data_IF_043170744058
#
_entry.id   IF_043170744058
#
_cell.length_a   1.000
_cell.length_b   1.000
_cell.length_c   1.000
_cell.angle_alpha   90.00
_cell.angle_beta   90.00
_cell.angle_gamma   90.00
#
_symmetry.space_group_name_H-M   'P 1'
#
loop_
_entity.id
_entity.type
_entity.pdbx_description
1 polymer ?
#
# COMPACT_ATOMS: atom_id res chain seq x y z
N UNK A 1 -41.95 -16.60 13.79
CA UNK A 1 -41.98 -15.85 12.46
C UNK A 1 -41.81 -16.70 11.40
N UNK A 2 -41.53 -17.56 11.42
CA UNK A 2 -41.73 -18.18 9.89
C UNK A 2 -42.66 -18.43 9.13
N UNK A 3 -43.63 -18.64 9.60
CA UNK A 3 -45.28 -18.69 8.93
C UNK A 3 -45.18 -17.15 8.11
N UNK A 4 -44.59 -16.38 8.72
CA UNK A 4 -45.22 -14.66 8.36
C UNK A 4 -44.37 -14.91 7.05
N UNK A 5 -42.68 -15.31 7.43
CA UNK A 5 -42.22 -14.86 5.98
C UNK A 5 -42.44 -16.30 4.96
N UNK A 6 -42.95 -17.16 5.66
CA UNK A 6 -43.96 -17.94 4.26
C UNK A 6 -44.97 -17.61 3.45
N UNK A 7 -45.54 -16.70 4.53
CA UNK A 7 -46.98 -16.30 3.85
C UNK A 7 -46.17 -14.97 2.89
N UNK A 8 -45.46 -14.13 3.32
CA UNK A 8 -45.09 -13.18 2.52
C UNK A 8 -44.06 -13.53 0.98
N UNK A 9 -43.83 -14.76 1.59
CA UNK A 9 -43.04 -15.07 -0.35
C UNK A 9 -44.04 -16.08 -0.87
N UNK A 10 -45.22 -16.35 -0.54
CA UNK A 10 -46.64 -17.22 -1.00
C UNK A 10 -47.01 -15.49 -1.74
N UNK A 11 -47.03 -14.38 -1.21
CA UNK A 11 -47.75 -12.99 -1.92
C UNK A 11 -46.76 -12.89 -2.84
N UNK A 12 -45.46 -12.66 -2.56
CA UNK A 12 -44.61 -12.44 -3.76
C UNK A 12 -44.33 -13.04 -5.13
N UNK A 13 -44.48 -14.31 -4.35
CA UNK A 13 -44.83 -15.53 -5.81
C UNK A 13 -45.59 -14.93 -6.51
N UNK A 14 -47.13 -14.85 -5.99
CA UNK A 14 -48.23 -15.01 -6.45
C UNK A 14 -48.45 -13.52 -7.26
N UNK A 15 -47.22 -12.55 -7.53
CA UNK A 15 -47.27 -11.34 -8.17
C UNK A 15 -48.43 -10.08 -7.64
N UNK A 16 -48.80 -10.45 -6.24
CA UNK A 16 -49.44 -9.26 -5.35
C UNK A 16 -49.61 -7.82 -6.38
N UNK A 17 -50.66 -7.50 -6.38
CA UNK A 17 -50.66 -5.66 -6.44
C UNK A 17 -50.67 -4.96 -5.21
N UNK A 18 -50.65 -5.87 -4.17
CA UNK A 18 -51.00 -4.61 -2.93
C UNK A 18 -49.08 -4.61 -2.23
N UNK A 19 -48.94 -3.59 -2.24
CA UNK A 19 -47.68 -3.14 -1.14
C UNK A 19 -48.11 -4.19 0.19
N UNK A 20 -46.53 -5.16 0.07
CA UNK A 20 -46.21 -5.90 0.70
C UNK A 20 -44.80 -5.41 1.66
N UNK A 21 -44.36 -3.99 1.24
CA UNK A 21 -43.06 -3.88 1.84
C UNK A 21 -43.09 -2.91 2.98
N UNK A 22 -44.51 -2.73 3.49
CA UNK A 22 -44.28 -2.08 4.93
C UNK A 22 -44.47 -3.37 5.66
N UNK A 23 -44.72 -4.49 5.56
CA UNK A 23 -44.92 -5.45 6.06
C UNK A 23 -44.17 -6.37 6.08
N UNK A 24 -43.27 -6.38 4.81
CA UNK A 24 -41.70 -7.32 4.71
C UNK A 24 -41.18 -6.15 6.60
N UNK A 25 -40.99 -4.83 6.12
CA UNK A 25 -40.35 -3.85 6.88
C UNK A 25 -40.55 -4.30 8.42
N UNK A 26 -41.80 -4.40 8.56
CA UNK A 26 -42.47 -4.60 10.41
C UNK A 26 -41.77 -6.18 10.78
N UNK A 27 -41.79 -7.06 9.49
CA UNK A 27 -41.07 -8.22 9.60
C UNK A 27 -39.40 -8.27 10.17
N UNK A 28 -38.66 -7.40 9.40
CA UNK A 28 -37.53 -7.11 9.58
C UNK A 28 -37.55 -6.51 10.81
N UNK A 29 -38.05 -5.51 11.08
CA UNK A 29 -38.12 -4.19 12.32
C UNK A 29 -37.91 -5.46 14.10
N UNK A 30 -38.87 -6.28 13.52
CA UNK A 30 -39.78 -7.14 14.60
C UNK A 30 -38.70 -8.10 15.13
N UNK A 31 -37.98 -8.88 13.95
CA UNK A 31 -37.00 -9.93 14.45
C UNK A 31 -35.51 -9.21 14.81
N UNK A 32 -35.33 -7.94 14.29
CA UNK A 32 -34.01 -6.90 15.07
C UNK A 32 -34.30 -6.12 16.12
N UNK A 33 -35.46 -6.58 16.52
CA UNK A 33 -35.80 -5.30 17.97
C UNK A 33 -35.77 -6.63 19.06
N UNK A 34 -36.64 -7.64 18.27
CA UNK A 34 -36.36 -8.94 19.46
C UNK A 34 -35.31 -9.77 19.84
N UNK A 35 -33.68 -9.49 19.51
CA UNK A 35 -32.28 -9.32 19.99
C UNK A 35 -32.57 -9.06 21.14
N UNK A 36 -32.32 -9.83 22.47
CA UNK A 36 -31.79 -9.37 23.06
C UNK A 36 -30.38 -9.90 23.40
N UNK A 37 -29.25 -9.25 24.48
CA UNK A 37 -28.06 -8.89 24.10
C UNK A 37 -27.43 -10.01 24.98
N UNK A 38 -28.17 -11.06 25.46
CA UNK A 38 -27.31 -12.36 25.65
C UNK A 38 -27.49 -13.96 25.30
N UNK A 39 -28.18 -14.05 23.94
CA UNK A 39 -28.22 -15.26 23.45
C UNK A 39 -27.38 -15.48 22.35
N UNK A 40 -26.17 -15.85 22.60
CA UNK A 40 -24.95 -16.94 21.66
C UNK A 40 -25.47 -16.72 20.45
N UNK A 41 -25.44 -15.56 19.75
CA UNK A 41 -25.49 -15.44 17.82
C UNK A 41 -26.85 -16.34 17.68
N UNK A 42 -28.00 -15.08 17.71
CA UNK A 42 -29.37 -15.64 17.61
C UNK A 42 -28.98 -15.96 15.61
N UNK A 43 -29.74 -17.02 15.71
CA UNK A 43 -30.21 -17.42 14.26
C UNK A 43 -30.28 -16.39 13.52
N UNK A 44 -29.55 -16.48 12.17
CA UNK A 44 -29.01 -15.25 11.26
C UNK A 44 -30.07 -15.59 10.22
N UNK A 45 -30.70 -16.77 9.93
CA UNK A 45 -31.23 -17.12 8.73
C UNK A 45 -32.38 -16.66 8.78
N UNK A 46 -33.15 -16.44 9.65
CA UNK A 46 -34.61 -16.13 9.78
C UNK A 46 -34.84 -14.17 9.48
N UNK A 47 -33.24 -13.76 10.11
CA UNK A 47 -33.25 -12.46 9.61
C UNK A 47 -32.85 -12.26 8.10
N UNK A 48 -32.06 -13.20 7.52
CA UNK A 48 -31.60 -12.90 6.15
C UNK A 48 -32.41 -13.14 4.88
N UNK A 49 -33.26 -13.79 5.52
CA UNK A 49 -34.28 -14.46 4.53
C UNK A 49 -35.65 -12.77 4.68
N UNK A 50 -35.93 -12.50 5.81
CA UNK A 50 -36.70 -11.67 5.97
C UNK A 50 -36.19 -10.32 5.32
N UNK A 51 -34.76 -9.89 5.57
CA UNK A 51 -34.27 -9.17 4.36
C UNK A 51 -34.54 -9.35 3.05
N UNK A 52 -34.39 -10.46 2.25
CA UNK A 52 -34.59 -10.42 0.90
C UNK A 52 -35.57 -10.67 0.34
N UNK A 53 -36.80 -10.78 1.50
CA UNK A 53 -38.22 -10.74 1.23
C UNK A 53 -38.12 -9.41 1.51
N UNK A 54 -37.73 -8.56 1.92
CA UNK A 54 -38.04 -7.23 1.84
C UNK A 54 -37.80 -6.17 0.81
N UNK A 55 -36.39 -6.42 0.31
CA UNK A 55 -35.52 -6.46 -1.01
C UNK A 55 -36.33 -6.65 -2.19
N UNK A 56 -36.82 -7.53 -2.34
CA UNK A 56 -38.16 -8.29 -2.95
C UNK A 56 -39.34 -7.57 -3.20
N UNK A 57 -40.08 -6.87 -2.15
CA UNK A 57 -41.04 -6.35 -2.15
C UNK A 57 -40.53 -4.80 -2.52
N UNK A 58 -40.21 -4.17 -2.24
CA UNK A 58 -38.97 -2.83 -2.62
C UNK A 58 -38.70 -2.73 -4.17
N UNK A 59 -38.27 -4.13 -4.40
CA UNK A 59 -38.24 -4.00 -6.28
C UNK A 59 -39.34 -3.65 -7.02
N UNK A 60 -41.05 -4.41 -6.13
CA UNK A 60 -41.98 -4.68 -6.76
C UNK A 60 -42.86 -3.39 -6.91
N UNK A 61 -43.00 -2.87 -5.38
CA UNK A 61 -43.36 -1.79 -5.08
C UNK A 61 -42.12 -0.16 -4.55
N UNK A 62 -41.26 0.58 -5.19
CA UNK A 62 -40.21 1.14 -4.38
C UNK A 62 -40.83 2.40 -3.96
N UNK A 63 -40.28 2.15 -2.06
CA UNK A 63 -40.28 3.30 -1.27
C UNK A 63 -39.42 4.85 -1.85
N UNK A 64 -39.70 5.81 -1.02
CA UNK A 64 -39.05 7.09 -1.36
C UNK A 64 -37.48 6.35 -0.79
N UNK A 65 -37.33 6.48 -1.91
CA UNK A 65 -35.27 6.38 -2.39
C UNK A 65 -34.59 6.91 -0.67
N UNK A 66 -34.55 7.88 -0.48
CA UNK A 66 -34.32 8.58 0.95
C UNK A 66 -34.40 7.75 2.11
N UNK A 67 -35.88 7.39 2.45
CA UNK A 67 -36.18 6.52 3.51
C UNK A 67 -35.38 5.51 3.64
N UNK A 68 -35.47 5.06 2.35
CA UNK A 68 -34.96 3.22 1.88
C UNK A 68 -33.35 3.51 2.23
N UNK A 69 -32.79 4.57 2.29
CA UNK A 69 -31.09 4.72 1.97
C UNK A 69 -31.01 4.71 3.26
N UNK A 70 -31.47 5.66 4.37
CA UNK A 70 -31.35 6.03 5.47
C UNK A 70 -31.85 4.87 6.44
N UNK A 71 -32.91 3.53 6.03
CA UNK A 71 -32.95 2.50 6.57
C UNK A 71 -31.76 1.46 6.88
N UNK A 72 -31.46 1.99 5.81
CA UNK A 72 -30.05 0.39 4.81
C UNK A 72 -28.66 1.04 5.97
N UNK A 73 -28.88 2.48 6.04
CA UNK A 73 -27.79 3.05 6.77
C UNK A 73 -28.14 2.53 8.05
N UNK A 74 -28.83 2.81 8.87
CA UNK A 74 -29.31 2.54 10.36
C UNK A 74 -29.05 1.05 10.00
N UNK A 75 -29.62 0.45 9.64
CA UNK A 75 -29.35 -1.24 9.54
C UNK A 75 -27.42 -1.19 9.16
N UNK A 76 -26.95 -1.15 8.99
CA UNK A 76 -25.36 -1.27 8.41
C UNK A 76 -24.68 -1.02 9.57
N UNK A 77 -25.15 0.49 9.47
CA UNK A 77 -24.44 1.02 11.29
C UNK A 77 -24.94 1.12 12.39
N UNK A 78 -25.88 0.64 12.59
CA UNK A 78 -26.61 0.53 13.99
C UNK A 78 -25.91 -0.56 14.95
N UNK A 79 -26.23 -0.62 15.94
CA UNK A 79 -25.79 -1.76 17.10
C UNK A 79 -26.46 -2.59 17.43
N UNK A 80 -26.29 -3.55 17.00
CA UNK A 80 -25.70 -4.61 16.62
C UNK A 80 -25.59 -4.69 14.88
N UNK A 81 -24.50 -4.20 14.67
CA UNK A 81 -24.82 -4.04 13.11
C UNK A 81 -24.64 -5.09 12.37
N UNK A 82 -25.65 -5.02 11.30
CA UNK A 82 -26.27 -5.86 10.41
C UNK A 82 -25.56 -6.41 9.22
N UNK A 83 -25.79 -7.53 8.32
CA UNK A 83 -25.05 -7.53 6.88
C UNK A 83 -26.09 -7.40 5.96
N UNK A 84 -26.70 -6.18 5.28
CA UNK A 84 -27.56 -6.17 4.16
C UNK A 84 -26.50 -5.89 2.60
N UNK A 85 -26.78 -6.24 2.14
CA UNK A 85 -26.37 -6.87 0.88
C UNK A 85 -27.11 -5.29 0.10
N UNK A 86 -26.11 -4.32 -0.71
CA UNK A 86 -26.10 -3.13 -1.34
C UNK A 86 -27.06 -3.45 -2.42
N UNK A 87 -26.70 -4.61 -3.13
CA UNK A 87 -26.89 -5.00 -4.98
C UNK A 87 -28.60 -5.72 -4.36
N UNK A 88 -28.97 -6.11 -3.48
CA UNK A 88 -30.48 -6.57 -3.30
C UNK A 88 -31.35 -4.89 -3.61
N UNK A 89 -30.88 -3.97 -3.07
CA UNK A 89 -32.15 -2.86 -2.95
C UNK A 89 -31.87 -1.88 -3.84
N UNK A 90 -30.21 -2.48 -5.23
CA UNK A 90 -29.96 -1.42 -5.85
C UNK A 90 -31.03 -0.85 -6.80
N UNK A 91 -31.59 -1.56 -7.37
CA UNK A 91 -32.80 -1.39 -7.92
C UNK A 91 -34.30 -0.43 -7.47
N UNK A 92 -34.56 -0.07 -6.13
CA UNK A 92 -35.25 0.36 -5.58
C UNK A 92 -34.72 1.53 -4.84
N UNK A 93 -33.53 1.50 -4.82
CA UNK A 93 -32.67 2.94 -3.94
C UNK A 93 -32.76 3.55 -5.45
N UNK A 94 -32.43 3.07 -6.28
CA UNK A 94 -31.91 3.97 -7.80
C UNK A 94 -30.76 4.96 -7.53
N UNK A 95 -30.80 5.92 -8.45
CA UNK A 95 -29.13 6.79 -8.86
C UNK A 95 -29.46 7.72 -7.26
N UNK A 96 -30.66 8.04 -6.50
CA UNK A 96 -30.57 9.04 -5.45
C UNK A 96 -30.58 8.37 -4.50
N UNK A 97 -30.88 7.21 -3.96
CA UNK A 97 -30.20 6.51 -2.40
C UNK A 97 -29.09 6.14 -2.78
N UNK A 98 -28.74 5.60 -4.04
CA UNK A 98 -27.29 4.98 -3.89
C UNK A 98 -26.22 6.09 -3.54
N UNK A 99 -26.62 7.59 -4.13
CA UNK A 99 -25.77 9.05 -4.29
C UNK A 99 -25.66 9.09 -2.81
N UNK A 100 -27.08 8.78 -2.06
CA UNK A 100 -26.93 9.16 -0.43
C UNK A 100 -25.92 8.29 0.88
N UNK A 101 -25.95 6.93 0.28
CA UNK A 101 -25.63 5.58 0.34
C UNK A 101 -23.82 6.12 0.46
N UNK A 102 -23.58 6.55 -0.98
CA UNK A 102 -22.09 6.93 -1.08
C UNK A 102 -21.91 8.26 0.04
N UNK A 103 -22.06 9.37 -0.40
CA UNK A 103 -21.65 10.65 0.83
C UNK A 103 -21.52 9.93 2.23
N UNK A 104 -22.63 9.71 2.41
CA UNK A 104 -22.09 8.57 3.85
C UNK A 104 -21.10 8.31 4.21
N UNK A 105 -20.43 6.89 2.93
CA UNK A 105 -19.56 5.98 2.96
C UNK A 105 -18.06 6.92 2.66
N UNK A 106 -18.62 8.18 1.99
CA UNK A 106 -17.00 8.54 1.80
C UNK A 106 -17.02 9.88 3.05
N UNK A 107 -17.60 9.90 3.76
CA UNK A 107 -17.54 10.94 4.75
C UNK A 107 -17.41 10.14 5.86
N UNK A 108 -17.13 8.89 5.78
CA UNK A 108 -16.54 7.63 7.19
C UNK A 108 -15.02 7.66 6.75
N UNK A 109 -14.98 6.94 5.29
CA UNK A 109 -13.92 7.26 4.67
C UNK A 109 -12.29 8.28 4.85
N UNK A 110 -13.42 9.05 5.09
CA UNK A 110 -12.66 10.40 5.14
C UNK A 110 -11.97 11.00 6.64
N UNK A 111 -13.27 10.47 7.59
CA UNK A 111 -13.08 10.68 8.84
C UNK A 111 -12.03 9.86 9.67
N UNK A 112 -11.71 8.33 9.03
CA UNK A 112 -11.03 7.32 9.79
C UNK A 112 -9.77 8.01 9.48
N UNK A 113 -9.04 7.84 10.63
CA UNK A 113 -7.92 8.43 10.81
C UNK A 113 -6.82 6.76 11.21
N UNK A 114 -7.80 5.64 11.24
CA UNK A 114 -7.27 4.14 11.90
C UNK A 114 -6.76 3.36 10.32
N UNK A 115 -5.56 2.77 10.72
CA UNK A 115 -4.55 2.30 9.62
C UNK A 115 -5.76 0.97 8.76
N UNK A 116 -7.15 0.40 9.21
CA UNK A 116 -8.21 -0.16 8.86
C UNK A 116 -9.41 0.67 9.04
N UNK A 117 -9.93 0.77 8.02
CA UNK A 117 -11.44 1.58 8.13
C UNK A 117 -12.33 0.37 9.14
N UNK A 118 -13.41 0.83 9.35
CA UNK A 118 -14.42 -0.03 9.88
C UNK A 118 -15.10 -1.17 8.24
N UNK A 119 -14.86 -2.42 8.94
CA UNK A 119 -15.41 -3.20 7.66
C UNK A 119 -16.56 -2.84 6.85
N UNK A 120 -17.22 -2.03 7.42
CA UNK A 120 -18.83 -2.21 6.66
C UNK A 120 -18.55 -1.26 5.73
N UNK A 121 -18.02 -0.05 6.39
CA UNK A 121 -17.12 1.51 4.97
C UNK A 121 -16.66 0.35 3.98
N UNK A 122 -15.38 -0.63 4.34
CA UNK A 122 -14.93 -0.97 3.36
C UNK A 122 -15.68 -1.69 2.41
N UNK A 123 -16.76 -2.58 2.79
CA UNK A 123 -17.90 -3.05 2.54
C UNK A 123 -18.42 -2.77 1.20
N UNK A 124 -18.76 -1.73 1.60
CA UNK A 124 -20.27 -0.71 1.13
C UNK A 124 -19.43 0.23 0.13
N UNK A 125 -18.22 0.58 0.11
CA UNK A 125 -17.58 0.85 -1.01
C UNK A 125 -17.53 0.35 -2.03
N UNK A 126 -16.92 -1.01 -1.77
CA UNK A 126 -17.11 -1.90 -2.89
C UNK A 126 -18.15 -2.32 -3.62
N UNK A 127 -19.15 -2.61 -2.92
CA UNK A 127 -20.30 -2.60 -3.83
C UNK A 127 -21.46 -1.48 -4.43
N UNK A 128 -20.75 -0.24 -3.76
CA UNK A 128 -20.81 1.02 -4.89
C UNK A 128 -20.40 0.97 -6.16
N UNK A 129 -18.86 0.67 -5.85
CA UNK A 129 -17.91 0.78 -7.10
C UNK A 129 -18.55 -0.32 -8.33
N UNK A 130 -19.26 -1.29 -7.78
CA UNK A 130 -19.13 -2.28 -8.61
C UNK A 130 -20.75 -1.75 -9.15
N UNK A 131 -21.52 -1.74 -8.14
CA UNK A 131 -22.94 -0.99 -8.81
C UNK A 131 -23.00 0.27 -9.84
N UNK A 132 -22.14 1.44 -9.59
CA UNK A 132 -21.88 2.66 -10.01
C UNK A 132 -21.18 2.28 -11.27
N UNK A 133 -20.27 1.61 -11.25
CA UNK A 133 -19.09 1.89 -12.11
C UNK A 133 -17.77 2.95 -11.22
N UNK A 134 -17.91 3.83 -10.42
CA UNK A 134 -17.20 4.72 -9.94
C UNK A 134 -16.04 4.41 -8.69
N UNK A 135 -15.01 4.37 -9.25
CA UNK A 135 -13.84 3.52 -8.04
C UNK A 135 -13.25 4.48 -7.34
N UNK A 136 -13.10 5.74 -7.95
CA UNK A 136 -12.15 6.74 -7.67
C UNK A 136 -11.91 7.54 -6.41
N UNK A 137 -13.02 7.39 -5.75
CA UNK A 137 -13.22 7.94 -4.36
C UNK A 137 -12.32 6.78 -3.46
N UNK A 138 -12.88 5.30 -3.82
CA UNK A 138 -12.10 4.46 -2.55
C UNK A 138 -10.86 4.17 -2.89
N UNK A 139 -10.55 4.17 -3.89
CA UNK A 139 -8.96 3.91 -4.97
C UNK A 139 -8.55 5.54 -4.46
N UNK A 140 -8.80 6.58 -4.06
CA UNK A 140 -8.12 7.71 -3.65
C UNK A 140 -7.45 7.29 -1.83
N UNK A 141 -9.17 6.53 -1.23
CA UNK A 141 -9.09 6.66 0.09
C UNK A 141 -8.02 5.51 0.24
N UNK A 142 -7.46 4.66 -0.07
CA UNK A 142 -6.50 3.63 -0.15
C UNK A 142 -5.50 3.70 -0.37
N UNK A 143 -4.70 4.77 -1.69
CA UNK A 143 -3.57 4.85 -2.45
C UNK A 143 -3.30 6.24 -1.02
N UNK A 144 -3.76 6.86 -0.23
CA UNK A 144 -3.52 7.53 1.24
C UNK A 144 -2.85 6.92 2.00
N UNK A 145 -3.12 5.83 2.05
CA UNK A 145 -2.73 4.74 3.52
C UNK A 145 -1.95 4.16 2.99
N UNK A 146 -0.93 4.30 2.19
CA UNK A 146 0.11 3.82 2.34
C UNK A 146 0.47 2.66 2.00
N UNK A 147 1.97 1.83 1.27
CA UNK A 147 1.87 0.86 0.28
C UNK A 147 1.83 -0.46 0.86
N UNK A 148 0.78 -1.08 1.62
CA UNK A 148 0.30 -2.08 1.81
C UNK A 148 0.31 -3.20 0.87
N UNK A 149 0.58 -4.32 0.50
CA UNK A 149 0.59 -5.18 -0.53
C UNK A 149 -1.21 -5.77 -0.61
N UNK A 150 -1.72 -6.09 0.32
CA UNK A 150 -2.84 -6.33 0.94
C UNK A 150 -3.71 -5.34 -0.23
N UNK A 151 -3.85 -4.15 0.31
CA UNK A 151 -4.30 -2.86 -0.23
C UNK A 151 -4.28 -2.77 -1.70
N UNK A 152 -2.90 -2.69 -1.78
CA UNK A 152 -2.65 -2.83 -3.36
C UNK A 152 -3.71 -3.88 -4.34
N UNK A 153 -3.46 -5.07 -3.64
CA UNK A 153 -4.23 -6.21 -4.41
C UNK A 153 -6.07 -6.01 -4.05
N UNK A 154 -6.24 -5.14 -3.17
CA UNK A 154 -7.34 -4.81 -3.11
C UNK A 154 -7.91 -4.14 -4.34
N UNK A 155 -7.30 -3.31 -4.40
CA UNK A 155 -7.12 -1.83 -5.64
C UNK A 155 -7.26 -2.85 -7.02
N UNK A 156 -6.30 -3.51 -6.91
CA UNK A 156 -6.29 -4.13 -8.47
C UNK A 156 -7.79 -5.10 -8.84
N UNK A 157 -8.33 -5.95 -7.55
CA UNK A 157 -9.75 -6.58 -7.48
C UNK A 157 -10.53 -5.86 -7.78
N UNK A 158 -10.40 -4.36 -7.46
CA UNK A 158 -11.95 -3.82 -7.44
C UNK A 158 -12.00 -3.03 -9.17
N UNK A 159 -10.72 -2.78 -9.08
CA UNK A 159 -10.79 -2.23 -10.59
C UNK A 159 -10.69 -3.18 -12.13
N UNK A 160 -10.21 -4.50 -11.50
CA UNK A 160 -10.58 -5.37 -12.50
C UNK A 160 -12.53 -5.88 -12.19
N UNK A 161 -12.98 -5.98 -11.20
CA UNK A 161 -14.02 -6.24 -11.23
C UNK A 161 -15.28 -5.01 -12.25
N UNK A 162 -14.57 -3.68 -12.14
CA UNK A 162 -15.16 -2.67 -12.31
C UNK A 162 -14.91 -2.74 -14.19
N UNK A 163 -14.32 -3.52 -14.85
CA UNK A 163 -13.73 -3.96 -15.93
C UNK A 163 -12.81 -2.94 -16.40
N UNK A 164 -12.11 -2.06 -15.65
CA UNK A 164 -10.93 -1.02 -15.57
C UNK A 164 -9.97 -1.83 -15.56
N UNK A 165 -9.40 -2.76 -16.89
CA UNK A 165 -8.12 -3.66 -16.79
C UNK A 165 -6.63 -2.63 -16.54
N UNK A 166 -6.95 -1.78 -17.55
CA UNK A 166 -5.73 -1.35 -17.84
C UNK A 166 -5.24 -0.59 -16.42
N UNK A 167 -5.89 -0.19 -15.93
CA UNK A 167 -5.72 1.22 -14.68
C UNK A 167 -5.20 0.35 -13.39
N UNK A 168 -5.92 -1.28 -13.85
CA UNK A 168 -5.32 -2.36 -12.64
C UNK A 168 -3.80 -2.42 -13.16
N UNK A 169 -3.84 -3.25 -14.60
CA UNK A 169 -1.67 -3.20 -14.56
C UNK A 169 -1.26 -2.16 -14.35
N UNK A 170 -1.52 -0.63 -14.80
CA UNK A 170 -1.17 0.86 -13.86
C UNK A 170 -0.54 0.60 -12.59
N UNK A 171 -1.72 0.56 -12.11
CA UNK A 171 -1.14 0.32 -10.60
C UNK A 171 -0.42 -0.61 -9.79
N UNK A 172 -0.89 -1.97 -10.50
CA UNK A 172 0.44 -3.32 -10.06
C UNK A 172 1.48 -2.39 -10.90
N UNK A 173 1.88 -2.33 -11.63
CA UNK A 173 3.27 -1.93 -12.56
C UNK A 173 3.89 -0.95 -11.80
N UNK A 174 2.73 0.31 -10.76
CA UNK A 174 3.57 0.87 -10.04
C UNK A 174 3.60 0.35 -8.37
N UNK A 175 2.86 -0.27 -8.07
CA UNK A 175 3.45 -1.26 -7.10
C UNK A 175 4.76 -2.08 -6.94
N UNK A 176 4.95 -2.88 -8.45
CA UNK A 176 6.02 -3.09 -8.24
C UNK A 176 6.89 -2.51 -8.90
N UNK A 177 6.91 -1.27 -8.94
CA UNK A 177 8.27 -0.60 -9.75
C UNK A 177 8.34 0.17 -7.86
N UNK A 178 7.60 0.42 -7.22
CA UNK A 178 8.02 0.81 -5.90
C UNK A 178 8.84 -0.31 -5.08
N UNK A 179 8.99 -2.07 -4.66
CA UNK A 179 9.69 -2.50 -4.21
C UNK A 179 11.04 -2.62 -3.89
N UNK A 180 11.81 -2.17 -3.03
CA UNK A 180 13.43 -2.46 -3.08
C UNK A 180 14.26 -3.83 -3.43
N UNK A 181 13.44 -4.70 -3.22
CA UNK A 181 13.27 -6.22 -3.14
C UNK A 181 13.99 -6.50 -4.64
N UNK A 182 13.18 -6.01 -5.30
CA UNK A 182 13.18 -6.35 -6.75
C UNK A 182 15.03 -6.05 -7.15
N UNK A 183 15.40 -5.09 -6.86
CA UNK A 183 16.30 -4.17 -7.17
C UNK A 183 17.62 -5.02 -6.94
N UNK A 184 17.79 -5.35 -5.52
CA UNK A 184 18.21 -7.00 -5.06
C UNK A 184 18.11 -8.08 -6.01
N UNK A 185 17.02 -8.28 -6.64
CA UNK A 185 17.18 -9.78 -7.62
C UNK A 185 17.56 -9.44 -9.09
N UNK A 186 17.67 -8.38 -9.14
CA UNK A 186 17.72 -8.21 -10.59
C UNK A 186 19.41 -7.34 -10.33
N UNK A 187 20.03 -7.17 -9.29
CA UNK A 187 21.35 -7.44 -9.61
C UNK A 187 22.02 -8.76 -9.06
N UNK A 188 21.64 -9.58 -8.96
CA UNK A 188 21.97 -10.66 -8.58
C UNK A 188 21.55 -11.56 -9.95
N UNK A 189 20.63 -10.95 -10.96
CA UNK A 189 20.45 -11.62 -12.13
C UNK A 189 21.62 -11.16 -12.60
N UNK A 190 22.36 -10.03 -12.17
CA UNK A 190 23.54 -9.66 -13.01
C UNK A 190 22.90 -8.62 -14.26
N UNK A 191 21.78 -7.87 -14.09
CA UNK A 191 20.50 -7.50 -14.72
C UNK A 191 21.21 -5.95 -14.11
N UNK A 192 22.29 -5.14 -14.28
CA UNK A 192 22.91 -3.86 -13.42
C UNK A 192 22.22 -2.92 -13.60
N UNK A 193 21.73 -2.71 -15.01
CA UNK A 193 21.20 -1.46 -16.10
C UNK A 193 19.61 -1.67 -15.73
N UNK A 194 18.93 -2.63 -15.70
CA UNK A 194 17.75 -2.48 -15.26
C UNK A 194 16.98 -2.27 -13.40
N UNK A 195 18.37 -2.84 -12.83
CA UNK A 195 18.59 -2.44 -11.43
C UNK A 195 18.40 -1.03 -11.50
N UNK A 196 19.56 -0.17 -12.10
CA UNK A 196 19.36 1.03 -11.89
C UNK A 196 18.53 1.71 -12.36
N UNK A 197 17.72 1.37 -13.56
CA UNK A 197 16.54 2.14 -14.05
C UNK A 197 15.75 2.09 -13.08
N UNK A 198 15.15 0.79 -12.63
CA UNK A 198 13.85 0.66 -11.34
C UNK A 198 14.62 1.96 -9.94
N UNK A 199 16.08 1.90 -9.52
CA UNK A 199 16.42 2.43 -8.54
C UNK A 199 15.66 4.06 -9.02
N UNK A 200 16.35 4.92 -10.21
CA UNK A 200 16.45 5.49 -10.65
C UNK A 200 14.31 5.97 -10.44
N UNK A 201 13.65 5.13 -11.07
CA UNK A 201 12.02 5.50 -11.20
C UNK A 201 11.54 5.12 -9.36
N UNK A 202 12.03 4.51 -8.30
CA UNK A 202 11.60 4.55 -7.31
C UNK A 202 12.56 5.85 -6.22
N UNK A 203 13.25 6.19 -6.57
CA UNK A 203 14.34 7.53 -5.95
C UNK A 203 13.62 8.95 -6.78
N UNK A 204 13.05 8.80 -7.98
CA UNK A 204 12.91 10.05 -8.97
C UNK A 204 11.70 10.19 -9.05
N UNK A 205 10.36 9.83 -8.13
CA UNK A 205 9.06 10.47 -8.22
C UNK A 205 9.16 11.78 -8.05
N UNK A 206 9.45 12.63 -7.77
CA UNK A 206 10.24 14.31 -7.67
C UNK A 206 11.37 14.96 -8.48
N UNK A 207 11.50 14.86 -9.80
CA UNK A 207 12.19 15.41 -10.53
C UNK A 207 11.65 16.88 -10.59
N UNK A 208 11.82 17.99 -9.69
CA UNK A 208 11.81 19.20 -10.05
C UNK A 208 12.52 20.16 -9.70
N UNK A 209 13.48 20.65 -9.51
CA UNK A 209 14.39 22.05 -9.18
C UNK A 209 13.33 22.70 -8.11
N UNK A 210 13.78 22.58 -6.65
CA UNK A 210 13.53 23.86 -5.86
C UNK A 210 14.89 24.13 -5.36
N UNK A 211 15.37 25.65 -5.56
CA UNK A 211 16.13 26.26 -5.31
C UNK A 211 15.90 26.26 -3.50
N UNK A 212 17.49 26.14 -3.33
CA UNK A 212 18.15 26.81 -2.07
C UNK A 212 17.17 28.40 -1.98
N UNK A 213 16.42 28.54 -0.58
CA UNK A 213 16.18 29.46 -0.12
C UNK A 213 15.30 29.41 1.04
N UNK A 214 15.08 29.50 2.49
CA UNK A 214 14.51 30.64 3.34
C UNK A 214 14.83 29.30 4.41
N UNK A 215 14.95 29.89 5.41
CA UNK A 215 15.20 29.94 6.61
C UNK A 215 14.36 28.87 8.06
N UNK A 216 14.37 27.87 8.35
CA UNK A 216 13.50 27.21 9.30
C UNK A 216 13.84 26.01 10.19
N UNK A 217 14.56 26.55 11.56
CA UNK A 217 14.81 26.09 12.61
C UNK A 217 13.96 24.30 13.05
N UNK A 218 15.25 23.34 13.02
CA UNK A 218 15.05 22.00 13.60
C UNK A 218 14.70 21.26 14.66
N UNK A 219 13.37 21.60 15.00
CA UNK A 219 13.22 20.75 17.07
C UNK A 219 13.10 19.46 16.18
N UNK A 220 13.07 19.04 17.41
CA UNK A 220 13.75 17.57 18.01
C UNK A 220 12.52 16.53 17.86
N UNK A 221 13.17 15.80 16.87
CA UNK A 221 13.17 14.07 17.18
C UNK A 221 11.47 13.67 17.67
N UNK A 222 10.97 13.24 16.48
CA UNK A 222 9.49 12.21 17.14
C UNK A 222 9.43 10.97 15.59
N UNK A 223 9.59 10.00 15.75
CA UNK A 223 9.66 9.58 14.42
C UNK A 223 9.96 7.82 14.06
N UNK A 224 9.38 6.98 14.71
CA UNK A 224 9.76 5.36 14.70
C UNK A 224 10.01 4.81 13.23
N UNK A 225 11.84 4.51 12.66
CA UNK A 225 11.91 3.75 11.74
C UNK A 225 10.93 3.23 10.68
N UNK A 226 10.83 4.58 9.55
CA UNK A 226 10.35 4.02 8.15
C UNK A 226 11.58 3.74 7.51
N UNK A 227 12.11 2.63 7.06
CA UNK A 227 12.88 2.45 6.79
C UNK A 227 13.39 3.25 5.14
N UNK A 228 14.29 4.37 5.09
CA UNK A 228 14.36 5.53 4.47
C UNK A 228 14.76 4.72 2.52
N UNK A 229 14.05 4.60 1.94
CA UNK A 229 13.73 3.84 0.67
C UNK A 229 15.18 3.89 0.02
N UNK A 230 16.14 4.86 0.08
CA UNK A 230 17.38 5.41 -0.08
C UNK A 230 18.56 4.88 0.89
N UNK A 231 18.04 4.36 2.00
CA UNK A 231 19.09 3.77 2.69
C UNK A 231 18.94 2.24 2.76
N UNK A 232 17.86 1.84 2.45
CA UNK A 232 17.26 0.19 1.67
C UNK A 232 18.29 -0.26 0.30
N UNK A 233 17.94 0.85 -0.51
CA UNK A 233 19.14 0.68 -1.89
C UNK A 233 20.38 0.67 -1.70
N UNK A 234 20.95 1.72 -1.01
CA UNK A 234 22.15 1.87 -0.89
C UNK A 234 22.64 0.62 -0.24
N UNK A 235 22.12 0.10 0.78
CA UNK A 235 22.68 -1.36 1.09
C UNK A 235 22.77 -2.55 0.00
N UNK A 236 21.61 -2.57 -0.41
CA UNK A 236 21.84 -3.41 -1.91
C UNK A 236 22.81 -3.58 -2.51
N UNK A 237 22.91 -2.11 -3.27
CA UNK A 237 24.20 -1.82 -3.92
C UNK A 237 25.25 -2.12 -3.35
N UNK A 238 25.16 -2.14 -2.05
CA UNK A 238 26.95 -2.10 -0.81
C UNK A 238 27.19 -3.81 -1.28
N UNK A 239 26.30 -4.58 -0.55
CA UNK A 239 26.59 -5.94 -0.76
C UNK A 239 26.77 -6.87 -2.10
N UNK A 240 25.63 -5.74 -2.96
CA UNK A 240 26.62 -6.47 -4.25
C UNK A 240 27.59 -6.15 -5.13
N UNK A 241 28.31 -4.83 -4.48
CA UNK A 241 29.27 -4.60 -4.69
C UNK A 241 30.81 -5.79 -4.13
N UNK A 242 30.16 -5.82 -2.46
CA UNK A 242 31.14 -6.81 -1.67
C UNK A 242 31.20 -8.26 -2.23
N UNK A 243 30.02 -8.68 -3.17
CA UNK A 243 29.63 -9.83 -3.81
C UNK A 243 29.88 -9.95 -4.91
N UNK A 244 30.58 -9.11 -5.57
CA UNK A 244 31.53 -8.56 -7.01
C UNK A 244 32.87 -9.01 -6.74
N UNK A 245 33.14 -8.43 -5.54
CA UNK A 245 34.58 -8.10 -5.24
C UNK A 245 34.82 -9.43 -4.79
N UNK A 246 34.57 -10.49 -3.91
CA UNK A 246 34.42 -11.27 -2.97
C UNK A 246 34.37 -12.74 -4.34
N UNK A 247 33.20 -12.36 -5.12
CA UNK A 247 32.71 -13.52 -5.83
C UNK A 247 33.96 -14.81 -6.55
N UNK A 248 33.23 -15.84 -5.91
CA UNK A 248 34.28 -17.15 -6.56
C UNK A 248 34.44 -17.26 -7.74
N UNK A 249 33.34 -16.66 -8.90
CA UNK A 249 33.59 -17.07 -10.14
C UNK A 249 35.35 -16.73 -10.64
N UNK A 250 35.72 -17.70 -10.37
CA UNK A 250 37.34 -17.22 -11.19
C UNK A 250 37.58 -17.26 -12.43
N UNK A 251 36.35 -17.44 -13.13
CA UNK A 251 36.46 -17.71 -14.77
C UNK A 251 37.02 -16.20 -15.39
N UNK A 252 36.35 -15.26 -14.84
CA UNK A 252 36.51 -13.91 -15.51
C UNK A 252 36.69 -12.45 -14.44
N UNK A 253 37.48 -12.65 -13.15
CA UNK A 253 37.63 -11.72 -12.43
C UNK A 253 37.73 -10.01 -12.84
N UNK A 254 38.50 -9.33 -14.20
CA UNK A 254 38.31 -8.75 -14.77
C UNK A 254 36.93 -7.79 -15.14
N UNK A 255 35.73 -8.84 -15.48
CA UNK A 255 34.38 -8.73 -15.87
C UNK A 255 33.42 -8.22 -14.36
N UNK A 256 34.29 -8.82 -13.58
CA UNK A 256 33.76 -8.75 -12.40
C UNK A 256 34.15 -7.39 -11.51
N UNK A 257 35.42 -7.30 -11.86
CA UNK A 257 36.04 -5.93 -11.26
C UNK A 257 35.32 -4.71 -12.13
N UNK A 258 35.03 -4.75 -13.26
CA UNK A 258 34.42 -3.73 -14.04
C UNK A 258 33.40 -3.08 -13.49
N UNK A 259 32.26 -4.50 -13.65
CA UNK A 259 30.66 -4.65 -12.77
C UNK A 259 30.73 -3.73 -11.34
N UNK A 260 31.65 -4.17 -10.45
CA UNK A 260 32.16 -3.59 -9.34
C UNK A 260 31.80 -1.96 -8.88
N UNK A 261 33.13 -1.71 -10.48
CA UNK A 261 33.55 -0.11 -10.62
C UNK A 261 32.09 0.68 -11.35
N UNK A 262 31.37 0.32 -11.66
CA UNK A 262 29.62 0.63 -12.21
C UNK A 262 28.64 0.92 -11.58
N UNK A 263 28.78 0.10 -9.94
CA UNK A 263 27.87 -0.15 -9.61
C UNK A 263 28.49 1.07 -8.13
N UNK A 264 29.72 1.09 -8.03
CA UNK A 264 30.23 2.16 -6.84
C UNK A 264 29.82 3.70 -7.51
N UNK A 265 30.03 3.93 -9.34
CA UNK A 265 29.62 5.16 -9.29
C UNK A 265 28.35 5.12 -9.04
N UNK A 266 27.18 4.50 -9.25
CA UNK A 266 26.03 4.31 -8.72
C UNK A 266 25.70 4.53 -7.76
N UNK A 267 26.55 4.01 -6.59
CA UNK A 267 26.18 4.17 -4.96
C UNK A 267 26.51 5.53 -4.90
N UNK A 268 27.71 5.95 -5.68
CA UNK A 268 28.08 7.43 -5.09
C UNK A 268 27.11 8.13 -5.75
N UNK A 269 26.50 8.24 -6.38
CA UNK A 269 25.08 9.12 -7.08
C UNK A 269 24.32 8.45 -5.93
N UNK A 270 23.65 8.05 -5.64
CA UNK A 270 22.85 7.53 -4.62
C UNK A 270 23.20 8.08 -3.06
N UNK A 271 24.57 8.22 -2.76
CA UNK A 271 24.69 9.09 -1.62
C UNK A 271 24.95 10.29 -1.93
N UNK A 272 25.56 11.04 -2.82
CA UNK A 272 25.15 12.40 -3.33
C UNK A 272 23.75 12.76 -3.32
N UNK A 273 22.87 12.16 -3.95
CA UNK A 273 21.39 12.44 -3.92
C UNK A 273 20.84 12.52 -2.76
N UNK A 274 21.14 11.45 -1.86
CA UNK A 274 20.88 11.52 -0.57
C UNK A 274 21.34 12.44 0.69
N UNK A 275 21.69 13.18 0.21
CA UNK A 275 22.72 14.05 1.29
C UNK A 275 23.79 13.75 2.18
N UNK A 276 24.12 12.59 1.94
CA UNK A 276 25.25 12.04 2.97
C UNK A 276 26.59 11.89 2.14
N UNK A 277 27.25 12.81 1.29
CA UNK A 277 28.64 12.25 0.53
C UNK A 277 29.49 11.84 1.30
N UNK A 278 29.95 12.06 2.62
CA UNK A 278 31.03 11.68 3.20
C UNK A 278 30.67 10.39 3.73
N UNK A 279 29.50 9.22 3.67
CA UNK A 279 29.47 8.15 4.20
C UNK A 279 29.99 7.38 2.99
N UNK A 280 30.15 7.75 1.58
CA UNK A 280 30.71 7.19 0.21
C UNK A 280 32.15 7.29 0.21
N UNK A 281 32.71 8.10 1.05
CA UNK A 281 34.38 8.42 1.16
C UNK A 281 34.66 7.27 2.15
N UNK A 282 33.57 7.38 3.56
CA UNK A 282 34.38 6.44 4.47
C UNK A 282 33.60 4.97 3.74
N UNK A 283 33.21 4.30 3.22
CA UNK A 283 32.59 3.19 2.54
C UNK A 283 33.67 3.03 1.34
N UNK A 284 34.51 4.09 0.98
CA UNK A 284 35.36 3.55 -0.43
C UNK A 284 36.84 3.57 0.17
N UNK A 285 36.53 4.41 1.31
CA UNK A 285 38.09 4.21 2.31
C UNK A 285 38.52 2.95 2.42
N UNK A 286 37.03 2.49 3.04
CA UNK A 286 37.29 0.60 4.12
C UNK A 286 37.20 0.19 3.10
N UNK A 287 36.69 0.14 1.93
CA UNK A 287 36.52 -1.00 0.68
C UNK A 287 38.25 -1.26 -0.12
N UNK A 288 39.08 0.35 -0.21
CA UNK A 288 40.27 0.53 -1.12
C UNK A 288 41.30 -0.39 0.35
N UNK A 289 41.09 0.00 1.52
CA UNK A 289 42.23 -0.82 2.71
C UNK A 289 41.89 -2.16 2.73
N UNK A 290 40.31 -2.61 2.49
CA UNK A 290 40.28 -3.84 2.75
C UNK A 290 40.86 -4.80 1.70
N UNK A 291 40.74 -4.51 0.22
CA UNK A 291 41.38 -4.80 -1.06
C UNK A 291 42.48 -4.33 -1.47
N UNK A 292 43.29 -3.78 -1.18
CA UNK A 292 44.50 -3.18 -0.69
C UNK A 292 45.72 -3.99 -2.17
N UNK A 293 45.63 -5.16 -1.97
CA UNK A 293 46.28 -6.34 -2.56
C UNK A 293 45.70 -6.53 -4.00
N UNK A 294 44.68 -6.24 -4.45
CA UNK A 294 43.65 -6.65 -5.71
C UNK A 294 43.82 -5.53 -6.72
N UNK A 295 45.07 -5.50 -7.13
CA UNK A 295 45.32 -4.19 -7.98
C UNK A 295 45.00 -3.92 -9.36
N UNK A 296 44.03 -5.04 -9.79
CA UNK A 296 43.08 -4.60 -11.19
C UNK A 296 42.15 -3.97 -10.64
N UNK A 297 41.61 -4.52 -9.01
CA UNK A 297 40.28 -3.82 -8.63
C UNK A 297 40.61 -2.29 -8.93
N UNK A 298 41.85 -1.76 -8.31
CA UNK A 298 42.05 -0.59 -7.87
C UNK A 298 42.49 0.23 -9.77
N UNK A 299 42.89 -0.73 -10.59
CA UNK A 299 42.90 -0.12 -11.44
C UNK A 299 41.44 0.07 -12.43
N UNK A 300 40.42 -0.56 -12.15
CA UNK A 300 39.04 -0.47 -12.83
C UNK A 300 38.74 0.80 -12.19
N UNK A 301 38.59 0.98 -10.53
CA UNK A 301 38.43 1.66 -9.89
C UNK A 301 38.60 3.56 -10.23
N UNK A 302 39.67 3.26 -10.20
CA UNK A 302 40.32 4.75 -11.19
C UNK A 302 40.39 5.04 -12.53
N UNK A 303 40.19 3.77 -13.30
CA UNK A 303 39.47 3.72 -14.79
C UNK A 303 37.86 4.42 -14.36
N UNK A 304 36.90 4.29 -13.71
CA UNK A 304 35.81 4.24 -13.50
C UNK A 304 35.66 6.07 -12.75
N UNK A 305 36.65 6.99 -13.01
CA UNK A 305 36.91 8.40 -12.39
C UNK A 305 36.36 8.52 -11.10
N UNK A 306 36.78 7.53 -10.22
CA UNK A 306 36.40 7.52 -8.60
C UNK A 306 38.10 8.04 -7.94
N UNK A 307 37.76 9.06 -7.27
CA UNK A 307 38.95 9.47 -6.94
C UNK A 307 39.37 8.39 -5.49
N UNK A 308 40.58 7.71 -5.64
CA UNK A 308 40.82 6.72 -4.93
C UNK A 308 41.68 7.45 -3.64
N UNK A 309 41.03 7.54 -2.57
CA UNK A 309 41.84 8.67 -1.44
C UNK A 309 43.22 8.31 -1.17
N UNK A 310 44.94 9.51 -1.28
CA UNK A 310 45.69 9.17 -1.33
C UNK A 310 46.18 7.95 0.37
N UNK A 311 47.01 7.05 0.05
CA UNK A 311 46.66 6.85 1.50
C UNK A 311 47.93 7.55 2.28
N UNK A 312 47.80 8.17 3.43
CA UNK A 312 48.66 9.13 4.07
C UNK A 312 49.45 7.80 4.37
N UNK A 313 50.75 7.94 4.61
CA UNK A 313 51.50 7.14 5.46
C UNK A 313 51.28 7.40 7.02
N UNK A 314 51.34 6.42 7.74
CA UNK A 314 51.04 6.02 9.09
C UNK A 314 52.71 6.62 9.54
N UNK A 315 51.83 8.21 10.52
CA UNK A 315 53.49 8.61 10.79
C UNK A 315 53.83 7.47 12.42
N UNK A 316 55.01 7.46 11.92
CA UNK A 316 55.06 6.17 12.96
C UNK A 316 55.61 7.28 14.14
N UNK A 317 55.00 7.45 15.24
CA UNK A 317 55.57 7.77 16.11
C UNK A 317 56.81 7.59 16.98
N UNK A 318 57.78 8.40 16.91
CA UNK A 318 58.94 8.37 17.38
C UNK A 318 59.14 8.16 19.29
N UNK A 319 59.42 7.42 19.59
CA UNK A 319 59.66 6.95 21.52
C UNK A 319 60.13 8.47 22.25
N UNK A 320 58.94 9.26 22.88
CA UNK A 320 59.74 9.98 23.87
C UNK A 320 60.29 9.68 25.04
N UNK A 321 61.49 10.39 25.22
CA UNK A 321 62.48 10.19 26.26
C UNK A 321 61.75 10.06 27.87
N UNK A 322 62.36 8.90 28.51
CA UNK A 322 62.22 8.82 30.20
C UNK A 322 62.39 10.35 31.22
N UNK A 323 62.24 10.75 31.80
CA UNK A 323 62.98 11.46 32.51
C UNK A 323 63.40 10.95 33.78
N UNK A 324 64.73 11.60 34.18
CA UNK A 324 65.59 10.91 35.33
C UNK A 324 64.83 11.82 36.17
N UNK A 325 65.05 11.28 37.48
CA UNK A 325 64.52 11.77 39.03
C UNK A 325 65.66 11.78 39.33
N UNK A 326 66.21 13.65 40.10
CA UNK A 326 66.81 14.04 40.87
C UNK A 326 66.31 14.30 42.17
#
# INVERSE_FOLDING_TARGET
MTAVLDTLERMLDAGTTADVARLARLAVDRITGSSTIDEACPDQAPLDRAIALYARACAAHPPDPGELADWFLAMSFGEPARRVSLHDFAEALGRHGLARIRSTVDERLAASTVECPEPVVERLGQELAELTGEVGGLVAAWEKRLPNIEVSLKIVRVLRAVGRHSDALAHAARVRGSDPSRIGDLLAAGRDDDAWTLTRNLLGGHGSARNVDDDGDPGPDHGASQADPAGVVIDLYRRHIDSLIDGRDSRNPAANYARAAAALRRLRTLHRDAGIPNEFTDYLAGLVERHRRKTRLLDEIRAARIAVPKQTPKQTARPAAEPVRK
#
